data_IF_907135558042
#
_entry.id   IF_907135558042
#
_cell.length_a   1.000
_cell.length_b   1.000
_cell.length_c   1.000
_cell.angle_alpha   90.00
_cell.angle_beta   90.00
_cell.angle_gamma   90.00
#
_symmetry.space_group_name_H-M   'P 1'
#
loop_
_entity.id
_entity.type
_entity.pdbx_description
1 polymer ?
#
# COMPACT_ATOMS: atom_id res chain seq x y z
N UNK A 1 -15.49 -61.46 -27.60
CA UNK A 1 -16.92 -60.45 -27.55
C UNK A 1 -16.77 -59.54 -27.02
N UNK A 2 -16.25 -58.47 -27.11
CA UNK A 2 -16.69 -57.49 -27.94
C UNK A 2 -18.03 -56.91 -27.26
N UNK A 3 -17.68 -55.75 -26.52
CA UNK A 3 -18.15 -54.34 -26.30
C UNK A 3 -19.89 -53.88 -26.22
N UNK A 4 -20.11 -53.00 -25.90
CA UNK A 4 -19.65 -51.45 -25.36
C UNK A 4 -20.42 -50.69 -24.61
N UNK A 5 -19.67 -49.34 -23.95
CA UNK A 5 -20.02 -48.40 -23.16
C UNK A 5 -21.39 -47.61 -23.06
N UNK A 6 -20.88 -46.79 -22.00
CA UNK A 6 -21.20 -45.16 -21.61
C UNK A 6 -20.80 -44.20 -20.49
N UNK A 7 -20.19 -43.12 -20.57
CA UNK A 7 -20.88 -42.02 -21.88
C UNK A 7 -20.18 -41.04 -21.32
N UNK A 8 -19.60 -39.84 -22.16
CA UNK A 8 -19.54 -38.26 -22.26
C UNK A 8 -18.73 -37.81 -21.10
N UNK A 9 -17.49 -37.60 -21.17
CA UNK A 9 -16.99 -35.88 -22.13
C UNK A 9 -17.19 -34.87 -20.93
N UNK A 10 -15.99 -34.11 -21.43
CA UNK A 10 -15.48 -33.25 -22.89
C UNK A 10 -14.50 -32.53 -22.48
N UNK A 11 -13.58 -31.63 -23.58
CA UNK A 11 -12.91 -31.01 -23.42
C UNK A 11 -11.19 -30.83 -22.69
N UNK A 12 -9.71 -30.88 -22.81
CA UNK A 12 -9.37 -29.93 -24.22
C UNK A 12 -8.71 -29.02 -23.33
N UNK A 13 -7.61 -28.81 -23.03
CA UNK A 13 -6.31 -28.16 -24.27
C UNK A 13 -5.30 -28.65 -23.65
N UNK A 14 -4.15 -28.69 -24.63
CA UNK A 14 -2.99 -28.85 -24.39
C UNK A 14 -1.89 -28.08 -24.63
N UNK A 15 -0.35 -28.00 -24.25
CA UNK A 15 0.95 -27.64 -25.00
C UNK A 15 1.19 -26.03 -25.20
N UNK A 16 2.10 -26.02 -24.57
CA UNK A 16 3.73 -25.86 -25.03
C UNK A 16 3.73 -24.15 -25.92
N UNK A 17 4.63 -23.33 -24.92
CA UNK A 17 6.05 -23.12 -25.70
C UNK A 17 6.81 -21.93 -26.66
N UNK A 18 7.83 -21.36 -26.84
CA UNK A 18 8.73 -20.52 -27.54
C UNK A 18 9.10 -19.26 -26.61
N UNK A 19 10.31 -19.16 -26.53
CA UNK A 19 11.86 -19.54 -26.54
C UNK A 19 12.10 -18.47 -28.27
N UNK A 20 13.25 -16.93 -27.80
CA UNK A 20 14.54 -16.62 -28.17
C UNK A 20 14.08 -16.47 -30.03
N UNK A 21 14.13 -15.31 -30.46
CA UNK A 21 15.43 -15.01 -31.66
C UNK A 21 15.19 -13.35 -31.87
N UNK A 22 15.65 -12.39 -31.85
CA UNK A 22 16.79 -12.28 -33.22
C UNK A 22 17.71 -11.19 -32.88
N UNK A 23 19.06 -11.31 -33.92
CA UNK A 23 20.39 -10.78 -33.56
C UNK A 23 20.67 -9.31 -34.80
N UNK A 24 21.71 -8.16 -34.96
CA UNK A 24 22.07 -8.21 -35.93
C UNK A 24 21.77 -6.54 -36.09
N UNK A 25 22.91 -5.60 -36.68
CA UNK A 25 24.08 -5.42 -37.39
C UNK A 25 24.93 -4.46 -36.40
N UNK A 26 26.14 -4.69 -37.15
CA UNK A 26 27.61 -4.10 -36.62
C UNK A 26 27.55 -3.20 -37.88
N UNK A 27 28.44 -1.87 -37.32
CA UNK A 27 30.10 -1.71 -37.77
C UNK A 27 30.60 -0.13 -36.77
N UNK A 28 31.78 0.09 -36.45
CA UNK A 28 32.36 1.17 -35.88
C UNK A 28 33.05 2.20 -36.75
N UNK A 29 33.69 3.13 -35.34
CA UNK A 29 34.68 3.89 -35.18
C UNK A 29 35.09 5.65 -35.76
N UNK A 30 35.28 6.47 -34.74
CA UNK A 30 35.91 7.77 -34.93
C UNK A 30 35.78 8.55 -33.39
N UNK A 31 37.52 8.62 -33.39
CA UNK A 31 37.80 9.08 -32.04
C UNK A 31 37.08 10.83 -32.03
N UNK A 32 37.18 11.11 -30.86
CA UNK A 32 38.23 12.01 -30.28
C UNK A 32 37.54 13.03 -28.95
N UNK A 33 38.59 13.54 -27.81
CA UNK A 33 38.22 13.59 -26.45
C UNK A 33 37.12 14.92 -26.39
N UNK A 34 36.55 15.11 -25.26
CA UNK A 34 37.09 15.88 -24.25
C UNK A 34 36.48 16.34 -22.97
N UNK A 35 37.17 15.90 -21.66
CA UNK A 35 36.93 16.77 -20.51
C UNK A 35 35.69 16.76 -19.36
N UNK A 36 35.73 16.19 -18.35
CA UNK A 36 35.45 16.35 -17.23
C UNK A 36 33.97 16.00 -16.40
N UNK A 37 34.24 15.67 -15.43
CA UNK A 37 32.75 15.30 -14.20
C UNK A 37 31.99 13.99 -14.23
N UNK A 38 32.30 12.67 -13.43
CA UNK A 38 31.68 12.27 -13.25
C UNK A 38 31.12 12.24 -11.46
N UNK A 39 29.87 12.51 -10.76
CA UNK A 39 30.13 10.66 -9.92
C UNK A 39 28.56 10.48 -10.56
N UNK A 40 28.81 8.54 -10.97
CA UNK A 40 28.20 7.49 -10.74
C UNK A 40 26.62 7.43 -10.91
N UNK A 41 26.38 7.19 -12.19
CA UNK A 41 25.29 6.22 -12.50
C UNK A 41 24.63 5.07 -11.87
N UNK A 42 23.39 5.42 -10.95
CA UNK A 42 22.85 3.83 -10.84
C UNK A 42 21.37 3.86 -11.44
N UNK A 43 21.49 3.84 -13.12
CA UNK A 43 20.40 3.88 -13.78
C UNK A 43 19.59 2.31 -13.85
N UNK A 44 18.79 2.58 -12.60
CA UNK A 44 17.43 1.55 -12.46
C UNK A 44 16.73 1.71 -12.21
N UNK A 45 15.84 2.94 -12.81
CA UNK A 45 14.65 3.10 -12.98
C UNK A 45 14.01 3.06 -14.39
N UNK A 46 13.69 2.27 -14.85
CA UNK A 46 13.31 2.12 -16.40
C UNK A 46 11.83 2.26 -15.83
N UNK A 47 11.55 3.84 -17.03
CA UNK A 47 10.37 4.00 -17.46
C UNK A 47 8.86 2.86 -17.81
N UNK A 48 7.83 3.50 -16.68
CA UNK A 48 6.58 2.69 -17.05
C UNK A 48 5.98 4.12 -16.79
N UNK A 49 5.63 5.30 -17.83
CA UNK A 49 4.90 5.98 -18.39
C UNK A 49 3.44 5.34 -18.80
N UNK A 50 3.01 4.64 -17.96
CA UNK A 50 1.27 4.10 -18.25
C UNK A 50 0.50 5.72 -17.67
N UNK A 51 0.24 6.29 -18.91
CA UNK A 51 -0.77 7.29 -19.31
C UNK A 51 -2.39 6.92 -18.56
N UNK A 52 -2.14 7.08 -16.77
CA UNK A 52 -3.70 6.62 -15.52
C UNK A 52 -4.09 7.85 -16.04
N UNK A 53 -5.29 7.75 -16.86
CA UNK A 53 -6.75 8.39 -17.43
C UNK A 53 -7.31 8.90 -15.98
N UNK A 54 -7.18 9.94 -15.72
CA UNK A 54 -7.91 10.46 -14.73
C UNK A 54 -9.55 11.05 -15.25
N UNK A 55 -10.01 10.00 -14.75
CA UNK A 55 -11.96 9.61 -14.77
C UNK A 55 -12.04 10.47 -13.49
N UNK A 56 -12.64 11.87 -14.20
CA UNK A 56 -13.51 12.80 -13.08
C UNK A 56 -14.79 12.69 -12.93
N UNK A 57 -14.79 11.21 -11.68
CA UNK A 57 -15.92 10.65 -11.15
C UNK A 57 -15.86 11.51 -10.07
N UNK A 58 -17.12 12.78 -9.33
CA UNK A 58 -17.78 13.03 -8.34
C UNK A 58 -18.08 12.26 -8.04
N UNK A 59 -18.42 12.15 -6.83
CA UNK A 59 -19.19 12.04 -5.90
C UNK A 59 -18.71 11.01 -4.55
N UNK A 60 -19.28 11.38 -3.30
CA UNK A 60 -18.73 10.34 -2.23
C UNK A 60 -19.42 9.00 -1.90
N UNK A 61 -18.51 7.97 -1.97
CA UNK A 61 -18.86 7.00 -1.23
C UNK A 61 -18.55 6.64 0.00
N UNK A 62 -19.65 5.72 0.25
CA UNK A 62 -19.67 5.24 1.43
C UNK A 62 -18.44 4.40 2.26
N UNK A 63 -18.16 4.16 3.08
CA UNK A 63 -16.59 3.64 3.56
C UNK A 63 -17.39 2.09 3.68
N UNK A 64 -18.10 1.61 2.77
CA UNK A 64 -18.82 0.21 2.71
C UNK A 64 -18.59 0.04 1.37
N UNK A 65 -17.36 -0.24 0.85
CA UNK A 65 -17.25 -1.37 -0.65
C UNK A 65 -15.90 -2.31 -0.47
N UNK A 66 -16.98 -3.95 -0.56
CA UNK A 66 -15.47 -4.33 -0.38
C UNK A 66 -14.25 -4.48 -1.41
N UNK A 67 -13.64 -4.76 -0.48
CA UNK A 67 -12.45 -5.74 -1.39
C UNK A 67 -11.61 -4.56 -2.40
N UNK A 68 -11.52 -3.21 -2.17
CA UNK A 68 -10.30 -2.67 -3.48
C UNK A 68 -9.29 -2.80 -2.98
N UNK A 69 -8.30 -3.31 -3.23
CA UNK A 69 -6.74 -3.11 -3.11
C UNK A 69 -6.16 -1.69 -4.04
N UNK A 70 -5.00 -1.28 -3.56
CA UNK A 70 -5.10 -0.35 -4.43
C UNK A 70 -4.89 1.23 -3.86
N UNK A 71 -5.46 2.29 -4.46
CA UNK A 71 -5.16 3.73 -3.68
C UNK A 71 -6.35 4.58 -3.81
N UNK A 72 -6.82 5.36 -2.95
CA UNK A 72 -7.74 6.14 -2.16
C UNK A 72 -7.50 6.88 -2.25
N UNK A 73 -8.35 8.23 -2.64
CA UNK A 73 -7.78 9.28 -2.63
C UNK A 73 -8.56 10.33 -1.59
N UNK A 74 -7.69 10.53 -0.51
CA UNK A 74 -8.19 11.07 0.50
C UNK A 74 -9.20 12.37 0.42
N UNK A 75 -8.28 13.51 -0.63
CA UNK A 75 -8.05 14.73 -0.79
C UNK A 75 -7.57 15.51 -2.05
N UNK A 76 -8.23 16.26 -2.62
CA UNK A 76 -7.87 17.03 -4.11
C UNK A 76 -7.65 18.54 -3.89
N UNK A 77 -6.92 18.93 -3.85
CA UNK A 77 -6.65 20.72 -3.65
C UNK A 77 -5.83 21.12 -4.87
N UNK A 78 -6.59 22.74 -5.57
CA UNK A 78 -5.69 23.12 -6.87
C UNK A 78 -5.54 24.36 -6.41
N UNK A 79 -4.28 25.00 -5.93
CA UNK A 79 -3.55 26.17 -5.81
C UNK A 79 -4.21 27.58 -7.02
N UNK A 80 -3.82 28.55 -6.50
CA UNK A 80 -4.33 29.50 -7.58
C UNK A 80 -3.13 29.84 -8.84
N UNK A 81 -2.20 28.66 -8.95
CA UNK A 81 -1.44 28.73 -10.14
C UNK A 81 -1.75 27.94 -11.17
N UNK A 82 -3.12 26.92 -10.89
CA UNK A 82 -3.63 25.70 -11.34
C UNK A 82 -2.80 24.63 -10.80
N UNK A 83 -1.85 24.45 -10.10
CA UNK A 83 -1.51 23.35 -9.25
C UNK A 83 -2.19 22.36 -8.88
N UNK A 84 -2.04 20.96 -8.79
CA UNK A 84 -3.54 20.36 -8.24
C UNK A 84 -1.85 19.25 -7.38
N UNK A 85 -3.04 19.18 -6.01
CA UNK A 85 -2.27 18.23 -5.01
C UNK A 85 -3.17 17.17 -4.37
N UNK A 86 -3.02 15.70 -4.89
CA UNK A 86 -3.67 14.63 -4.97
C UNK A 86 -3.26 13.73 -3.10
N UNK A 87 -3.93 14.26 -2.28
CA UNK A 87 -3.04 12.88 -1.64
C UNK A 87 -4.85 11.73 -1.40
N UNK A 88 -3.43 10.61 -1.48
CA UNK A 88 -3.78 8.83 -1.61
C UNK A 88 -3.49 8.42 -0.64
N UNK A 89 -4.29 7.35 -0.08
CA UNK A 89 -3.56 5.97 0.98
C UNK A 89 -3.94 5.10 0.38
N UNK A 90 -2.89 4.30 0.73
CA UNK A 90 -2.81 2.53 -0.04
C UNK A 90 -3.49 1.67 0.83
N UNK A 91 -4.99 1.03 0.20
CA UNK A 91 -5.38 -0.20 0.82
C UNK A 91 -5.06 -0.95 0.43
N UNK A 92 -5.45 -2.30 1.39
CA UNK A 92 -5.12 -3.56 1.04
C UNK A 92 -6.69 -4.26 1.59
N UNK A 93 -7.13 -5.03 0.25
CA UNK A 93 -8.64 -5.77 0.41
C UNK A 93 -9.51 -4.64 1.53
N UNK A 94 -9.58 -3.44 1.04
CA UNK A 94 -10.14 -2.37 1.83
C UNK A 94 -9.74 -1.53 3.06
N UNK A 95 -8.46 -2.31 3.52
CA UNK A 95 -7.65 -1.93 5.43
C UNK A 95 -6.44 -0.63 4.60
N UNK A 96 -6.88 0.12 5.33
CA UNK A 96 -5.99 1.23 5.62
C UNK A 96 -4.55 0.53 5.25
N UNK A 97 -3.42 0.94 4.77
CA UNK A 97 -1.98 0.37 4.78
C UNK A 97 -1.56 1.83 5.62
N UNK A 98 -0.86 0.90 6.81
CA UNK A 98 -0.07 1.89 7.93
C UNK A 98 1.00 2.85 7.10
N UNK A 99 1.14 4.05 7.42
CA UNK A 99 2.23 5.32 6.72
C UNK A 99 2.36 5.05 5.01
N UNK A 100 1.16 5.12 4.37
CA UNK A 100 1.39 4.60 3.25
C UNK A 100 0.98 5.94 2.29
N UNK A 101 0.63 7.06 3.18
CA UNK A 101 -0.08 8.33 2.24
C UNK A 101 0.56 9.05 1.32
N UNK A 102 0.14 8.85 0.24
CA UNK A 102 1.25 9.61 -1.37
C UNK A 102 0.18 10.90 -1.68
N UNK A 103 1.70 11.80 -2.17
CA UNK A 103 0.52 13.31 -2.71
C UNK A 103 1.60 13.25 -4.33
N UNK A 104 0.68 13.26 -4.63
CA UNK A 104 0.41 13.02 -6.47
C UNK A 104 0.71 15.10 -6.61
N UNK A 105 1.92 15.83 -7.25
CA UNK A 105 1.56 16.52 -7.57
C UNK A 105 1.45 16.81 -9.16
N UNK A 106 0.55 18.00 -9.52
CA UNK A 106 0.37 17.90 -11.07
C UNK A 106 0.39 18.95 -11.58
N UNK A 107 1.11 19.65 -12.38
CA UNK A 107 1.09 20.99 -13.06
C UNK A 107 -0.12 21.24 -13.77
N UNK A 108 0.24 22.85 -14.20
CA UNK A 108 -1.18 23.32 -14.59
C UNK A 108 -1.74 22.56 -16.28
N UNK A 109 -0.62 22.14 -16.78
CA UNK A 109 -0.86 21.31 -18.18
C UNK A 109 -1.06 19.94 -17.71
N UNK A 110 -1.45 19.66 -16.56
CA UNK A 110 -1.56 18.13 -16.25
C UNK A 110 -0.99 17.05 -16.38
N UNK A 111 -0.01 17.20 -16.03
CA UNK A 111 1.16 16.47 -16.17
C UNK A 111 1.78 16.21 -14.98
N UNK A 112 2.14 14.91 -14.64
CA UNK A 112 2.62 14.35 -12.87
C UNK A 112 3.91 14.54 -13.23
N UNK A 113 4.22 15.58 -12.04
CA UNK A 113 5.82 15.97 -11.99
C UNK A 113 6.71 15.65 -10.80
N UNK A 114 6.08 15.32 -9.68
CA UNK A 114 5.94 15.15 -8.44
C UNK A 114 5.31 14.08 -7.78
N UNK A 115 5.98 12.75 -6.89
CA UNK A 115 5.36 11.84 -6.19
C UNK A 115 5.89 11.19 -4.89
N UNK A 116 5.10 12.43 -4.07
CA UNK A 116 5.92 12.28 -2.80
C UNK A 116 5.18 11.14 -1.62
N UNK A 117 5.52 10.96 -0.33
CA UNK A 117 5.32 9.67 0.44
C UNK A 117 5.52 8.41 0.61
N UNK A 118 5.21 6.98 0.52
CA UNK A 118 5.74 5.84 0.44
C UNK A 118 4.35 4.65 0.08
N UNK A 119 4.58 4.28 -0.97
CA UNK A 119 3.85 2.89 -1.01
C UNK A 119 4.67 1.30 -0.86
N UNK A 120 3.40 0.95 -0.04
CA UNK A 120 4.00 -0.09 0.46
C UNK A 120 4.40 -1.91 -0.02
N UNK A 121 5.29 -2.02 -0.68
CA UNK A 121 4.66 -3.34 -1.39
C UNK A 121 4.77 -4.71 -0.43
N UNK A 122 3.21 -4.99 -0.05
CA UNK A 122 3.17 -6.10 0.98
C UNK A 122 3.26 -7.61 0.10
N UNK A 123 3.41 -8.07 0.97
CA UNK A 123 4.14 -9.74 0.56
C UNK A 123 3.12 -10.52 1.05
N UNK A 124 2.64 -11.70 0.28
CA UNK A 124 1.79 -12.64 0.44
C UNK A 124 0.27 -12.58 1.01
N UNK A 125 -0.39 -13.16 1.05
CA UNK A 125 -2.12 -13.21 1.45
C UNK A 125 -2.27 -13.11 2.48
N UNK A 126 -2.96 -11.93 2.84
CA UNK A 126 -3.17 -11.49 4.11
C UNK A 126 -4.45 -11.52 4.74
N UNK A 127 -5.27 -12.36 5.42
CA UNK A 127 -6.29 -12.57 6.35
C UNK A 127 -6.91 -10.89 6.65
N UNK A 128 -8.09 -10.83 6.51
CA UNK A 128 -7.94 -9.33 6.63
C UNK A 128 -9.10 -9.08 7.91
N UNK A 129 -9.54 -9.78 8.40
CA UNK A 129 -11.12 -10.36 9.31
C UNK A 129 -10.14 -10.45 10.45
N UNK A 130 -10.53 -9.85 11.03
CA UNK A 130 -9.60 -9.45 12.56
C UNK A 130 -10.58 -11.03 13.63
N UNK A 131 -9.56 -11.44 14.60
CA UNK A 131 -10.09 -12.11 15.48
C UNK A 131 -10.54 -11.58 16.70
N UNK A 132 -9.86 -10.67 16.73
CA UNK A 132 -10.05 -10.03 17.92
C UNK A 132 -10.83 -8.61 17.61
N UNK A 133 -11.91 -7.88 18.20
CA UNK A 133 -12.70 -6.89 18.29
C UNK A 133 -11.73 -5.78 18.35
N UNK A 134 -12.46 -4.52 18.43
CA UNK A 134 -11.77 -3.29 18.46
C UNK A 134 -11.88 -3.00 19.89
N UNK A 135 -12.74 -3.53 20.73
CA UNK A 135 -12.96 -3.37 21.98
C UNK A 135 -11.81 -4.34 22.68
N UNK A 136 -11.52 -5.61 22.71
CA UNK A 136 -10.35 -6.65 23.32
C UNK A 136 -9.20 -5.94 22.73
N UNK A 137 -8.93 -4.92 21.64
CA UNK A 137 -7.99 -4.77 21.28
C UNK A 137 -7.29 -3.66 22.40
N UNK A 138 -8.50 -2.46 22.19
CA UNK A 138 -8.40 -1.11 23.06
C UNK A 138 -8.08 -1.73 24.41
N UNK A 139 -8.47 -2.86 25.30
CA UNK A 139 -7.97 -3.18 26.79
C UNK A 139 -6.81 -3.71 26.65
N UNK A 140 -6.43 -4.36 25.67
CA UNK A 140 -4.84 -4.95 25.67
C UNK A 140 -4.15 -3.69 25.46
N UNK A 141 -4.73 -3.08 24.70
CA UNK A 141 -3.52 -1.55 24.33
C UNK A 141 -3.19 -0.56 26.16
N UNK A 142 -4.74 -0.35 26.61
CA UNK A 142 -4.81 -0.13 27.74
C UNK A 142 -3.79 -1.30 29.21
N UNK A 143 -3.99 -1.83 29.11
CA UNK A 143 -3.20 -2.91 30.01
C UNK A 143 -1.96 -2.75 29.90
N UNK A 144 -1.29 -2.71 28.03
CA UNK A 144 0.47 -2.83 27.63
C UNK A 144 0.89 -1.50 28.34
N UNK A 145 -0.11 -0.47 28.90
CA UNK A 145 0.52 0.88 29.62
C UNK A 145 0.10 0.54 30.68
N UNK A 146 -0.31 -0.32 31.68
CA UNK A 146 -0.59 -0.08 32.32
C UNK A 146 0.41 0.54 33.62
N UNK A 147 1.82 0.13 33.54
CA UNK A 147 3.01 0.12 34.27
C UNK A 147 3.42 1.47 34.64
N UNK A 148 2.75 2.34 33.69
CA UNK A 148 2.84 3.39 33.83
C UNK A 148 2.16 4.54 35.16
N UNK A 149 1.07 3.87 35.66
CA UNK A 149 0.19 3.70 37.25
C UNK A 149 -1.06 5.19 36.57
N UNK A 150 -1.12 5.00 35.22
CA UNK A 150 -2.00 6.15 34.64
C UNK A 150 -3.05 5.19 34.18
N UNK A 151 -4.63 5.85 34.38
CA UNK A 151 -5.64 5.17 33.96
C UNK A 151 -5.64 6.08 32.31
N UNK A 152 -5.40 5.11 31.10
CA UNK A 152 -5.41 5.43 29.63
C UNK A 152 -6.83 4.90 28.88
N UNK A 153 -7.26 5.74 28.58
CA UNK A 153 -8.40 5.95 27.88
C UNK A 153 -8.60 6.00 26.32
N UNK A 154 -8.88 4.78 25.51
CA UNK A 154 -8.79 4.51 24.29
C UNK A 154 -9.71 5.81 23.53
N UNK A 155 -9.11 6.61 22.43
CA UNK A 155 -10.06 7.67 22.22
C UNK A 155 -10.28 7.31 20.46
N UNK A 156 -9.45 6.73 19.64
CA UNK A 156 -9.77 5.86 18.34
C UNK A 156 -9.23 4.30 18.27
N UNK A 157 -10.05 3.82 17.07
CA UNK A 157 -9.38 2.31 16.81
C UNK A 157 -10.17 2.43 15.37
N UNK A 158 -8.58 2.07 14.48
CA UNK A 158 -8.05 1.61 13.47
C UNK A 158 -7.89 0.64 12.86
N UNK A 159 -8.76 -0.03 12.18
CA UNK A 159 -8.06 -1.28 11.39
C UNK A 159 -7.06 -1.22 10.31
N UNK A 160 -5.69 -1.65 10.55
CA UNK A 160 -4.77 -0.97 9.53
C UNK A 160 -3.97 -2.87 9.12
N UNK A 161 -3.22 -2.51 7.93
CA UNK A 161 -2.50 -3.20 7.92
C UNK A 161 -0.56 -2.77 7.91
N UNK A 162 -0.31 -3.49 8.95
CA UNK A 162 0.63 -2.80 9.12
C UNK A 162 2.27 -3.30 8.82
N UNK A 163 2.90 -2.78 8.20
CA UNK A 163 4.30 -3.56 7.18
C UNK A 163 5.44 -4.04 8.42
N UNK A 164 5.55 -5.13 9.17
CA UNK A 164 6.28 -5.75 10.21
C UNK A 164 7.43 -6.13 9.12
N UNK A 165 8.59 -5.38 8.80
CA UNK A 165 9.53 -6.01 8.20
C UNK A 165 9.05 -6.62 6.59
N UNK A 166 9.65 -8.06 6.31
CA UNK A 166 8.98 -8.35 5.01
C UNK A 166 7.96 -9.26 5.28
N UNK A 167 6.55 -9.26 6.38
CA UNK A 167 5.51 -9.26 6.17
C UNK A 167 4.78 -8.14 6.98
N UNK A 168 3.79 -8.19 6.07
CA UNK A 168 2.29 -7.39 6.83
C UNK A 168 1.54 -7.97 7.70
N UNK A 169 1.05 -7.31 8.46
CA UNK A 169 0.15 -8.05 9.76
C UNK A 169 -1.18 -7.26 9.68
N UNK A 170 -2.20 -7.66 10.00
CA UNK A 170 -3.33 -7.18 10.57
C UNK A 170 -3.21 -6.78 11.67
N UNK A 171 -3.93 -5.50 12.27
CA UNK A 171 -3.68 -4.83 13.00
C UNK A 171 -4.64 -3.78 13.95
N UNK A 172 -4.76 -4.00 14.76
CA UNK A 172 -5.94 -2.78 15.08
C UNK A 172 -4.59 -1.17 16.15
N UNK A 173 -4.81 -0.33 15.46
CA UNK A 173 -4.16 1.09 16.14
C UNK A 173 -5.14 1.80 16.54
N UNK A 174 -4.52 1.60 18.02
CA UNK A 174 -5.66 2.36 19.03
C UNK A 174 -4.63 3.61 19.91
N UNK A 175 -5.47 4.73 19.53
CA UNK A 175 -5.23 6.07 20.64
C UNK A 175 -5.21 5.87 21.59
N UNK A 176 -4.41 6.07 22.65
CA UNK A 176 -4.71 6.31 23.98
C UNK A 176 -4.48 7.79 24.82
N UNK A 177 -4.89 8.35 25.59
CA UNK A 177 -4.64 9.51 26.25
C UNK A 177 -5.19 9.12 27.80
N UNK A 178 -4.15 10.12 28.54
CA UNK A 178 -4.17 10.13 30.07
C UNK A 178 -3.66 11.60 30.31
N UNK A 179 -4.55 12.01 31.04
CA UNK A 179 -4.49 13.51 30.76
C UNK A 179 -3.85 14.48 29.71
N UNK A 180 -3.03 15.19 29.37
CA UNK A 180 -2.17 15.79 28.40
C UNK A 180 -1.22 14.61 27.40
N UNK A 181 -1.07 13.17 28.32
CA UNK A 181 -0.77 12.66 28.00
C UNK A 181 -1.27 11.67 26.05
N UNK A 182 -0.94 11.55 25.27
CA UNK A 182 -1.17 10.47 24.23
C UNK A 182 -0.41 9.59 23.54
N UNK A 183 -0.88 8.21 23.60
CA UNK A 183 0.13 6.83 22.80
C UNK A 183 -0.46 6.84 22.08
N UNK A 184 -0.21 5.79 21.46
CA UNK A 184 -0.76 5.02 19.92
C UNK A 184 0.06 3.76 20.47
N UNK A 185 -0.86 2.66 20.55
CA UNK A 185 -0.63 1.61 20.53
C UNK A 185 -0.83 0.08 19.47
N UNK A 186 0.00 -0.66 18.86
CA UNK A 186 -0.61 -0.58 17.43
C UNK A 186 -0.48 -2.85 17.72
N UNK A 187 -1.69 -2.78 17.75
CA UNK A 187 -1.67 -4.37 18.62
C UNK A 187 -2.45 -5.43 17.27
N UNK A 188 -1.51 -6.88 17.44
CA UNK A 188 -1.99 -7.65 16.35
C UNK A 188 -3.33 -8.24 16.70
N UNK A 189 -4.48 -8.05 15.21
CA UNK A 189 -5.61 -8.19 15.05
C UNK A 189 -6.17 -9.53 15.36
N UNK A 190 -5.06 -10.52 15.57
CA UNK A 190 -5.62 -12.16 15.68
C UNK A 190 -4.94 -12.62 17.19
N UNK A 191 -3.97 -12.44 17.17
CA UNK A 191 -3.36 -12.78 19.00
C UNK A 191 -3.30 -11.47 19.72
N UNK A 192 -3.47 -10.42 19.31
CA UNK A 192 -3.26 -9.40 20.75
C UNK A 192 -2.06 -9.26 21.01
N UNK A 193 -1.46 -9.37 20.50
CA UNK A 193 0.30 -9.28 20.92
C UNK A 193 0.41 -7.52 20.34
N UNK A 194 1.22 -6.85 21.42
CA UNK A 194 1.77 -5.62 21.44
C UNK A 194 2.71 -5.19 20.52
N UNK A 195 2.34 -4.95 18.58
CA UNK A 195 3.57 -4.61 17.66
C UNK A 195 4.50 -3.48 18.18
N UNK A 196 3.80 -2.48 18.28
CA UNK A 196 4.49 -1.47 18.51
C UNK A 196 3.88 -0.23 19.41
N UNK A 197 4.58 0.32 20.42
CA UNK A 197 3.79 1.35 21.30
C UNK A 197 4.76 3.39 20.60
N UNK A 198 3.53 3.79 20.06
CA UNK A 198 4.36 5.50 19.67
C UNK A 198 4.19 6.69 20.81
N UNK A 199 4.84 7.29 21.05
CA UNK A 199 4.60 8.33 21.62
C UNK A 199 4.37 9.73 21.19
N UNK A 200 3.05 9.99 21.60
CA UNK A 200 2.27 11.66 20.68
C UNK A 200 1.08 10.71 19.89
N UNK A 201 0.84 11.69 18.86
CA UNK A 201 -0.67 11.57 18.01
C UNK A 201 0.34 11.22 16.48
N UNK A 202 -0.21 10.11 16.54
CA UNK A 202 0.18 9.45 14.94
C UNK A 202 -0.97 9.08 13.90
N UNK A 203 -1.75 9.32 14.44
CA UNK A 203 -2.98 9.45 13.28
C UNK A 203 -2.99 10.07 12.07
#
# INVERSE_FOLDING_TARGET
MTKPLSGKGIHNQLLNACLLLMLAACKPMGTEMTSEDQPSTNADAVQTTEKIAYNKQTSARPVNSPATTGLQLLSSETDELGYQHLKYRQLYKGVPVWQSDMIMHINAEQEIYRVDGQHRKLGGDLDVSPTLSDNQAADKAAEALSESGRNWLSETRELIIFPAGEKAMLAWLIELSSGLNRKSVIIDAHNGAVLKILEGNWS
#
